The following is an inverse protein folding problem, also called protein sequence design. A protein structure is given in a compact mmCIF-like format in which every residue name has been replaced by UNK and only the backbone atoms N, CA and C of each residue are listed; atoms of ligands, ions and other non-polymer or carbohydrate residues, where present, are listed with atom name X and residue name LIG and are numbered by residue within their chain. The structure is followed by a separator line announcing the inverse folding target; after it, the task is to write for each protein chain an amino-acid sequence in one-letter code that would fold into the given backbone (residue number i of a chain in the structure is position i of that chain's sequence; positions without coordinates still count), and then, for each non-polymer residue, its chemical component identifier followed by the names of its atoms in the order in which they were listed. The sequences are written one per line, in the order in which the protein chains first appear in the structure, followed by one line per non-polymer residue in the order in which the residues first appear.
data_IF_651262848542
#
_entry.id   IF_651262848542
#
_cell.length_a   1.000
_cell.length_b   1.000
_cell.length_c   1.000
_cell.angle_alpha   90.00
_cell.angle_beta   90.00
_cell.angle_gamma   90.00
#
_symmetry.space_group_name_H-M   'P 1'
#
loop_
_entity.id
_entity.type
_entity.pdbx_description
1 polymer ?
#
# COMPACT_ATOMS: atom_id res chain seq x y z
N UNK A 1 9.54 -82.21 -8.64
CA UNK A 1 8.31 -82.21 -9.25
C UNK A 1 7.48 -81.78 -8.37
N UNK A 2 6.87 -80.93 -8.41
CA UNK A 2 5.88 -80.69 -7.23
C UNK A 2 4.54 -80.19 -8.60
N UNK A 3 3.86 -81.66 -7.78
CA UNK A 3 2.54 -81.29 -8.27
C UNK A 3 1.61 -80.15 -8.03
N UNK A 4 1.12 -79.26 -9.10
CA UNK A 4 0.51 -77.75 -9.29
C UNK A 4 -0.66 -78.54 -9.09
N UNK A 5 -1.98 -78.63 -7.60
CA UNK A 5 -3.01 -79.01 -7.41
C UNK A 5 -3.52 -77.54 -8.12
N UNK A 6 -4.13 -77.32 -8.99
CA UNK A 6 -5.27 -76.55 -9.23
C UNK A 6 -5.98 -76.29 -7.76
N UNK A 7 -6.55 -75.02 -7.28
CA UNK A 7 -6.86 -75.23 -6.02
C UNK A 7 -8.16 -75.22 -6.42
N UNK A 8 -9.00 -75.58 -5.48
CA UNK A 8 -10.18 -76.23 -5.19
C UNK A 8 -11.25 -74.77 -6.33
N UNK A 9 -12.03 -75.12 -6.65
CA UNK A 9 -12.93 -73.97 -7.03
C UNK A 9 -14.09 -73.36 -6.39
N UNK A 10 -14.07 -72.11 -6.06
CA UNK A 10 -14.73 -71.68 -5.84
C UNK A 10 -14.33 -71.54 -4.32
N UNK A 11 -13.09 -71.84 -3.82
CA UNK A 11 -12.63 -71.73 -2.24
C UNK A 11 -11.77 -70.41 -2.19
N UNK A 12 -12.09 -70.45 -0.97
CA UNK A 12 -10.98 -68.86 -1.26
C UNK A 12 -9.86 -69.47 -0.44
N UNK A 13 -8.84 -68.62 -0.75
CA UNK A 13 -7.12 -68.97 -0.89
C UNK A 13 -6.59 -67.35 -0.08
N UNK A 14 -6.05 -67.60 0.95
CA UNK A 14 -5.17 -66.69 1.49
C UNK A 14 -3.93 -66.40 1.28
N UNK A 15 -3.18 -65.75 0.71
CA UNK A 15 -2.10 -65.01 0.93
C UNK A 15 -1.33 -64.50 1.73
N UNK A 16 -0.85 -64.79 3.52
CA UNK A 16 -0.57 -64.06 3.96
C UNK A 16 1.32 -63.76 3.67
N UNK A 17 1.37 -62.66 3.29
CA UNK A 17 2.54 -61.79 3.53
C UNK A 17 2.98 -61.56 4.62
N UNK A 18 3.91 -62.38 5.48
CA UNK A 18 4.83 -61.79 6.89
C UNK A 18 6.15 -61.15 6.44
N UNK A 19 6.03 -59.95 6.66
CA UNK A 19 7.26 -59.19 6.92
C UNK A 19 8.39 -59.74 7.81
N UNK A 20 9.85 -60.79 7.81
CA UNK A 20 10.50 -60.92 8.19
C UNK A 20 11.66 -59.70 8.33
N UNK A 21 11.70 -58.30 9.04
CA UNK A 21 12.24 -57.38 10.06
C UNK A 21 12.59 -57.32 10.88
N UNK A 22 14.04 -58.39 11.54
CA UNK A 22 14.46 -58.66 12.54
C UNK A 22 14.67 -57.37 13.23
N UNK A 23 14.82 -55.83 12.69
CA UNK A 23 15.32 -55.02 13.56
C UNK A 23 14.33 -53.87 13.81
N UNK A 24 13.01 -54.57 13.89
CA UNK A 24 11.53 -53.62 14.28
C UNK A 24 11.41 -54.41 15.83
N UNK A 25 11.22 -53.68 16.74
CA UNK A 25 10.61 -53.66 18.06
C UNK A 25 9.24 -53.53 18.26
N UNK A 26 8.40 -53.38 17.05
CA UNK A 26 6.77 -54.48 16.83
C UNK A 26 6.56 -54.67 15.52
N UNK A 27 6.42 -55.73 15.57
CA UNK A 27 6.21 -57.29 14.47
C UNK A 27 4.99 -56.08 13.74
N UNK A 28 5.00 -55.65 12.50
CA UNK A 28 4.29 -55.32 11.24
C UNK A 28 3.20 -56.36 11.33
N UNK A 29 2.04 -55.58 11.20
CA UNK A 29 0.78 -56.81 10.61
C UNK A 29 1.04 -56.94 9.75
N UNK A 30 0.79 -58.75 9.02
CA UNK A 30 1.38 -59.47 8.01
C UNK A 30 -0.20 -59.01 7.01
N UNK A 31 0.29 -58.46 5.71
CA UNK A 31 -0.67 -58.15 4.53
C UNK A 31 -1.33 -59.42 4.14
N UNK A 32 -2.57 -59.72 4.24
CA UNK A 32 -3.25 -60.99 4.29
C UNK A 32 -4.23 -60.73 2.35
N UNK A 33 -3.73 -61.26 1.69
CA UNK A 33 -4.48 -61.30 0.09
C UNK A 33 -5.13 -62.48 0.20
N UNK A 34 -6.85 -62.37 -0.10
CA UNK A 34 -7.97 -62.94 -0.41
C UNK A 34 -7.89 -63.20 -2.26
N UNK A 35 -7.55 -64.46 -2.47
CA UNK A 35 -8.07 -64.66 -3.75
C UNK A 35 -8.53 -66.09 -3.87
N UNK A 36 -9.07 -66.26 -5.05
CA UNK A 36 -9.93 -67.86 -5.69
C UNK A 36 -9.23 -68.37 -6.66
N UNK A 37 -9.81 -69.66 -6.72
CA UNK A 37 -9.46 -70.62 -8.21
C UNK A 37 -10.73 -70.85 -8.91
N UNK A 38 -10.94 -70.24 -9.90
CA UNK A 38 -12.22 -70.62 -10.73
C UNK A 38 -12.15 -71.44 -11.61
N UNK A 39 -12.18 -73.18 -11.63
CA UNK A 39 -11.45 -73.57 -12.37
C UNK A 39 -12.45 -74.00 -13.70
N UNK A 40 -14.05 -73.45 -13.76
CA UNK A 40 -14.81 -73.68 -14.91
C UNK A 40 -14.87 -72.63 -15.44
N UNK A 41 -14.59 -72.25 -16.96
CA UNK A 41 -14.48 -71.67 -18.06
C UNK A 41 -15.48 -70.45 -18.07
N UNK A 42 -16.72 -71.27 -17.54
CA UNK A 42 -17.87 -70.24 -17.34
C UNK A 42 -17.63 -69.04 -16.68
N UNK A 43 -17.71 -69.42 -15.27
CA UNK A 43 -17.15 -68.71 -14.46
C UNK A 43 -16.52 -67.79 -14.21
N UNK A 44 -15.17 -68.17 -15.13
CA UNK A 44 -13.64 -67.02 -15.33
C UNK A 44 -14.16 -66.21 -16.29
N UNK A 45 -15.01 -66.65 -17.10
CA UNK A 45 -15.81 -65.54 -18.18
C UNK A 45 -16.26 -64.78 -17.31
N UNK A 46 -17.45 -64.97 -16.43
CA UNK A 46 -17.91 -64.88 -15.81
C UNK A 46 -17.60 -63.62 -14.55
N UNK A 47 -16.83 -63.76 -14.17
CA UNK A 47 -15.85 -63.23 -12.97
C UNK A 47 -14.45 -61.83 -13.68
N UNK A 48 -14.02 -62.25 -14.35
CA UNK A 48 -13.67 -61.51 -15.79
C UNK A 48 -14.49 -60.27 -16.65
N UNK A 49 -15.29 -60.59 -16.43
CA UNK A 49 -16.69 -59.80 -17.11
C UNK A 49 -16.70 -58.66 -15.90
N UNK A 50 -17.28 -58.83 -14.58
CA UNK A 50 -17.51 -58.44 -13.53
C UNK A 50 -16.81 -57.37 -12.99
N UNK A 51 -15.39 -58.38 -13.33
CA UNK A 51 -13.58 -57.48 -12.93
C UNK A 51 -14.06 -55.86 -13.92
N UNK A 52 -14.12 -56.16 -15.27
CA UNK A 52 -13.98 -54.96 -15.97
C UNK A 52 -15.00 -54.14 -16.08
N UNK A 53 -16.22 -54.50 -15.50
CA UNK A 53 -17.21 -53.87 -15.32
C UNK A 53 -17.29 -52.88 -14.15
N UNK A 54 -16.80 -53.50 -13.14
CA UNK A 54 -15.91 -53.00 -11.91
C UNK A 54 -15.19 -51.93 -12.01
N UNK A 55 -13.92 -52.35 -12.57
CA UNK A 55 -13.15 -51.00 -13.57
C UNK A 55 -13.17 -50.04 -13.68
N UNK A 56 -14.41 -50.35 -15.05
CA UNK A 56 -15.11 -49.26 -15.64
C UNK A 56 -15.99 -48.22 -15.06
N UNK A 57 -16.75 -49.03 -13.87
CA UNK A 57 -17.67 -47.85 -13.10
C UNK A 57 -16.69 -47.44 -12.16
N UNK A 58 -15.54 -47.84 -11.61
CA UNK A 58 -14.89 -47.31 -10.81
C UNK A 58 -13.88 -45.95 -11.16
N UNK A 59 -13.99 -46.40 -12.31
CA UNK A 59 -12.86 -44.69 -13.20
C UNK A 59 -14.27 -43.70 -14.04
N UNK A 60 -15.32 -44.38 -13.68
CA UNK A 60 -16.22 -43.24 -13.99
C UNK A 60 -16.66 -42.55 -12.83
N UNK A 61 -17.17 -43.38 -11.88
CA UNK A 61 -17.48 -42.36 -10.69
C UNK A 61 -16.22 -41.57 -9.91
N UNK A 62 -14.98 -42.21 -10.28
CA UNK A 62 -13.45 -40.95 -10.13
C UNK A 62 -13.51 -39.86 -10.78
N UNK A 63 -14.32 -39.99 -11.94
CA UNK A 63 -14.46 -38.63 -13.12
C UNK A 63 -15.05 -38.02 -12.36
N UNK A 64 -16.20 -38.59 -11.90
CA UNK A 64 -17.25 -37.68 -11.45
C UNK A 64 -17.37 -36.99 -10.25
N UNK A 65 -16.70 -37.80 -9.66
CA UNK A 65 -16.47 -37.08 -8.25
C UNK A 65 -15.07 -36.23 -8.04
N UNK A 66 -13.64 -36.22 -8.92
CA UNK A 66 -13.25 -35.93 -8.87
C UNK A 66 -13.87 -33.64 -9.85
N UNK A 67 -15.22 -33.84 -10.52
CA UNK A 67 -15.28 -32.64 -11.26
C UNK A 67 -16.43 -32.36 -10.47
N UNK A 68 -16.91 -32.79 -9.43
CA UNK A 68 -17.72 -32.54 -8.61
C UNK A 68 -16.97 -31.48 -7.24
N UNK A 69 -16.07 -32.21 -6.93
CA UNK A 69 -15.04 -31.72 -5.65
C UNK A 69 -14.26 -30.03 -6.46
N UNK A 70 -13.88 -30.70 -7.93
CA UNK A 70 -13.34 -29.25 -8.55
C UNK A 70 -14.30 -28.05 -7.97
N UNK A 71 -15.73 -28.26 -8.88
CA UNK A 71 -16.27 -27.12 -9.27
C UNK A 71 -17.06 -26.92 -7.90
N UNK A 72 -16.79 -27.51 -6.88
CA UNK A 72 -17.14 -27.19 -4.95
C UNK A 72 -15.91 -26.64 -4.42
N UNK A 73 -14.50 -26.90 -4.63
CA UNK A 73 -13.50 -26.18 -4.56
C UNK A 73 -13.43 -24.72 -5.18
N UNK A 74 -13.90 -24.82 -6.26
CA UNK A 74 -14.40 -23.73 -7.27
C UNK A 74 -15.57 -22.01 -6.71
N UNK A 75 -16.45 -22.65 -6.48
CA UNK A 75 -17.90 -22.08 -4.99
C UNK A 75 -17.19 -21.58 -4.07
N UNK A 76 -15.97 -22.55 -3.57
CA UNK A 76 -15.19 -21.86 -2.27
C UNK A 76 -14.71 -20.57 -2.12
N UNK A 77 -13.98 -20.40 -3.66
CA UNK A 77 -13.00 -19.57 -3.64
C UNK A 77 -14.23 -18.59 -4.17
N UNK A 78 -14.82 -18.64 -5.08
CA UNK A 78 -16.06 -17.67 -5.45
C UNK A 78 -16.48 -16.99 -3.85
N UNK A 79 -16.85 -17.86 -2.80
CA UNK A 79 -17.13 -17.18 -1.83
C UNK A 79 -16.42 -16.43 -1.07
N UNK A 80 -15.30 -16.92 -0.84
CA UNK A 80 -14.37 -16.41 -0.72
C UNK A 80 -13.70 -14.95 -1.24
N UNK A 81 -13.97 -14.86 -2.46
CA UNK A 81 -13.56 -13.40 -3.13
C UNK A 81 -14.99 -12.40 -2.45
N UNK A 82 -16.42 -12.85 -2.47
CA UNK A 82 -17.10 -12.24 -2.15
C UNK A 82 -17.00 -11.95 -0.66
N UNK A 83 -16.58 -12.25 0.06
CA UNK A 83 -15.98 -11.79 1.47
C UNK A 83 -15.16 -11.04 1.67
N UNK A 84 -13.99 -10.95 0.65
CA UNK A 84 -13.09 -10.12 0.39
C UNK A 84 -13.87 -8.66 -0.28
N UNK A 85 -13.98 -8.61 -1.05
CA UNK A 85 -14.92 -7.57 -1.24
C UNK A 85 -15.39 -7.07 -0.51
N UNK A 86 -16.76 -7.70 0.43
CA UNK A 86 -17.58 -6.87 1.46
C UNK A 86 -16.59 -6.13 2.69
N UNK A 87 -15.58 -6.70 2.49
CA UNK A 87 -14.43 -6.67 3.97
C UNK A 87 -13.77 -5.33 3.55
N UNK A 88 -13.46 -5.74 2.15
CA UNK A 88 -12.78 -4.02 1.45
C UNK A 88 -13.86 -3.17 1.46
N UNK A 89 -15.44 -3.02 1.14
CA UNK A 89 -16.35 -2.27 0.92
C UNK A 89 -17.20 -1.85 2.20
N UNK A 90 -16.89 -2.29 3.07
CA UNK A 90 -17.23 -2.15 4.58
C UNK A 90 -15.86 -1.16 5.08
N UNK A 91 -14.90 -1.54 4.84
CA UNK A 91 -13.65 -0.91 5.03
C UNK A 91 -13.82 0.75 5.06
N UNK A 92 -13.89 0.69 3.42
CA UNK A 92 -13.83 2.16 2.70
C UNK A 92 -15.39 2.77 3.12
N UNK A 93 -16.14 2.52 3.69
CA UNK A 93 -17.63 2.74 4.02
C UNK A 93 -17.34 3.41 5.27
N UNK A 94 -16.59 2.33 6.70
CA UNK A 94 -15.86 3.50 7.52
C UNK A 94 -14.72 4.37 7.58
N UNK A 95 -13.93 4.51 6.74
CA UNK A 95 -13.09 5.68 6.00
C UNK A 95 -13.75 6.88 5.67
N UNK A 96 -15.05 6.14 5.14
CA UNK A 96 -15.67 7.47 4.86
C UNK A 96 -16.58 8.09 5.92
N UNK A 97 -17.43 7.43 6.71
CA UNK A 97 -17.74 7.79 8.03
C UNK A 97 -16.79 8.50 8.34
N UNK A 98 -14.99 8.44 9.15
CA UNK A 98 -14.68 9.33 9.66
C UNK A 98 -14.20 10.24 8.59
N UNK A 99 -14.65 10.98 7.96
CA UNK A 99 -14.83 12.10 6.93
C UNK A 99 -16.31 12.95 6.94
N UNK A 100 -16.79 12.27 7.97
CA UNK A 100 -18.09 12.88 8.04
C UNK A 100 -18.69 12.93 6.35
N UNK A 101 -18.69 11.97 5.86
CA UNK A 101 -19.52 11.83 4.68
C UNK A 101 -20.72 10.39 4.95
N UNK A 102 -21.61 10.65 4.78
CA UNK A 102 -22.72 9.88 5.21
C UNK A 102 -23.43 9.27 3.65
N UNK A 103 -23.29 8.12 3.52
CA UNK A 103 -23.63 7.60 2.85
C UNK A 103 -25.11 6.70 3.20
N UNK A 104 -25.78 6.98 1.78
CA UNK A 104 -27.79 6.55 1.61
C UNK A 104 -26.98 4.81 1.79
N UNK A 105 -28.10 4.11 2.15
CA UNK A 105 -28.61 2.84 2.22
C UNK A 105 -29.09 2.46 1.09
N UNK A 106 -29.52 3.26 -0.04
CA UNK A 106 -30.76 3.09 -1.11
C UNK A 106 -30.08 4.01 -2.07
N UNK A 107 -29.88 3.19 -3.59
CA UNK A 107 -29.36 4.29 -4.95
C UNK A 107 -27.58 4.80 -4.68
N UNK A 108 -26.55 3.66 -3.62
CA UNK A 108 -25.26 4.43 -3.30
C UNK A 108 -24.32 4.61 -4.20
N UNK A 109 -24.69 3.78 -5.53
CA UNK A 109 -23.67 4.38 -6.35
C UNK A 109 -23.86 5.81 -7.20
N UNK A 110 -25.20 5.80 -7.38
CA UNK A 110 -26.12 7.02 -7.81
C UNK A 110 -25.53 8.25 -6.76
N UNK A 111 -25.63 8.21 -5.87
CA UNK A 111 -25.30 9.27 -4.63
C UNK A 111 -23.88 9.42 -4.61
N UNK A 112 -23.13 8.10 -5.05
CA UNK A 112 -21.43 8.60 -4.82
C UNK A 112 -21.09 9.57 -6.29
N UNK A 113 -22.04 8.82 -7.13
CA UNK A 113 -21.57 9.51 -8.59
C UNK A 113 -21.93 11.25 -8.38
N UNK A 114 -22.52 11.25 -7.56
CA UNK A 114 -23.11 13.19 -7.52
C UNK A 114 -22.56 13.71 -6.76
N UNK A 115 -21.89 12.85 -6.03
CA UNK A 115 -21.29 13.38 -4.71
C UNK A 115 -19.68 13.76 -5.26
N UNK A 116 -19.07 12.77 -6.24
CA UNK A 116 -18.34 13.00 -6.89
C UNK A 116 -18.26 14.14 -7.80
N UNK A 117 -19.05 14.17 -8.65
CA UNK A 117 -19.26 14.99 -9.32
C UNK A 117 -19.62 16.73 -8.45
N UNK A 118 -20.08 16.75 -7.57
CA UNK A 118 -20.08 17.87 -6.52
C UNK A 118 -18.65 18.20 -6.02
N UNK A 119 -18.10 17.00 -5.46
CA UNK A 119 -16.60 17.22 -5.32
C UNK A 119 -15.71 18.11 -6.27
N UNK A 120 -15.85 17.84 -7.30
CA UNK A 120 -14.82 17.98 -8.28
C UNK A 120 -15.32 19.06 -8.75
N UNK A 121 -16.33 19.88 -8.82
CA UNK A 121 -16.73 21.17 -9.23
C UNK A 121 -16.43 22.05 -7.75
N UNK A 122 -16.27 21.87 -6.74
CA UNK A 122 -15.47 22.41 -5.49
C UNK A 122 -14.16 22.64 -5.70
N UNK A 123 -13.82 21.61 -5.94
CA UNK A 123 -12.34 21.50 -5.81
C UNK A 123 -11.83 22.76 -7.05
N UNK A 124 -12.38 22.51 -8.46
CA UNK A 124 -12.04 23.60 -9.14
C UNK A 124 -12.47 25.38 -8.61
N UNK A 125 -13.78 25.27 -7.98
CA UNK A 125 -13.78 26.14 -7.62
C UNK A 125 -12.95 27.10 -6.46
N UNK A 126 -12.20 25.93 -5.49
CA UNK A 126 -11.08 26.46 -5.04
C UNK A 126 -10.09 26.97 -5.90
N UNK A 127 -9.69 26.21 -6.93
CA UNK A 127 -8.52 26.16 -7.83
C UNK A 127 -8.55 27.21 -8.44
N UNK A 128 -9.59 27.54 -8.63
CA UNK A 128 -9.81 29.29 -9.54
C UNK A 128 -9.80 30.31 -9.57
N UNK A 129 -9.93 30.60 -7.14
CA UNK A 129 -10.05 31.43 -6.24
C UNK A 129 -8.86 32.33 -6.58
N UNK A 130 -8.85 33.76 -6.29
CA UNK A 130 -7.81 34.44 -6.63
C UNK A 130 -6.35 33.98 -5.59
N UNK A 131 -5.79 34.13 -6.13
CA UNK A 131 -4.12 33.78 -5.02
C UNK A 131 -3.31 34.53 -5.13
N UNK A 132 -2.21 34.95 -4.43
CA UNK A 132 -1.44 36.12 -4.54
C UNK A 132 0.20 34.60 -5.45
N UNK A 133 -0.11 35.47 -6.35
CA UNK A 133 1.31 34.98 -7.49
C UNK A 133 2.62 35.59 -7.81
N UNK A 134 3.40 35.07 -7.70
CA UNK A 134 4.59 35.90 -8.02
C UNK A 134 4.73 36.35 -9.35
N UNK A 135 4.80 37.44 -9.75
CA UNK A 135 4.99 38.06 -11.16
C UNK A 135 6.30 37.79 -11.99
N UNK A 136 7.47 37.49 -11.11
CA UNK A 136 8.34 37.26 -11.70
C UNK A 136 8.26 36.40 -12.82
N UNK A 137 9.22 36.08 -13.91
CA UNK A 137 8.67 35.53 -15.31
C UNK A 137 9.98 34.46 -14.18
N UNK A 138 9.19 32.99 -14.48
CA UNK A 138 10.33 31.98 -13.96
C UNK A 138 11.20 31.65 -15.07
N UNK A 139 12.40 31.16 -14.38
CA UNK A 139 13.16 30.77 -15.31
C UNK A 139 12.82 29.37 -15.96
N UNK A 140 13.35 28.96 -17.26
CA UNK A 140 12.66 27.31 -18.12
C UNK A 140 12.89 26.44 -17.06
N UNK A 141 12.10 25.57 -16.91
CA UNK A 141 13.01 24.50 -16.82
C UNK A 141 13.36 22.90 -17.40
N UNK A 142 14.28 23.66 -18.60
CA UNK A 142 14.50 22.94 -19.79
C UNK A 142 15.83 21.79 -19.44
N UNK A 143 16.85 22.27 -18.30
CA UNK A 143 17.59 21.54 -17.11
C UNK A 143 17.52 21.01 -16.29
N UNK A 144 17.60 19.72 -16.41
CA UNK A 144 17.31 18.94 -14.67
C UNK A 144 18.18 19.81 -13.52
N UNK A 145 19.55 20.46 -13.74
CA UNK A 145 20.48 20.78 -12.79
C UNK A 145 19.99 22.09 -12.58
N UNK A 146 18.72 22.90 -12.87
CA UNK A 146 18.30 23.81 -12.86
C UNK A 146 16.81 23.42 -11.71
N UNK A 147 17.34 24.67 -10.62
CA UNK A 147 15.58 24.77 -9.60
C UNK A 147 15.13 25.14 -9.86
N UNK A 148 15.44 26.52 -10.12
CA UNK A 148 14.70 28.05 -10.68
C UNK A 148 14.84 29.14 -10.12
N UNK A 149 14.52 29.95 -9.94
CA UNK A 149 14.67 31.65 -9.05
C UNK A 149 14.08 31.22 -8.09
N UNK A 150 14.84 31.97 -6.80
CA UNK A 150 14.25 32.02 -5.40
C UNK A 150 12.89 32.23 -5.29
N UNK A 151 12.23 33.20 -5.70
CA UNK A 151 10.75 33.42 -5.59
C UNK A 151 9.89 32.53 -6.22
N UNK A 152 10.10 31.83 -6.70
CA UNK A 152 9.56 30.77 -7.18
C UNK A 152 9.18 28.98 -6.47
N UNK A 153 10.59 28.83 -5.73
CA UNK A 153 11.07 27.98 -4.74
C UNK A 153 10.36 27.66 -3.84
N UNK A 154 9.74 28.31 -3.13
CA UNK A 154 8.33 28.57 -1.73
C UNK A 154 7.45 29.23 -2.16
N UNK A 155 6.60 29.01 -1.47
CA UNK A 155 5.25 29.56 -1.13
C UNK A 155 4.98 29.54 0.42
N UNK A 156 4.58 30.77 0.67
CA UNK A 156 3.74 31.49 1.82
C UNK A 156 2.13 31.77 2.41
N UNK A 157 1.55 30.81 3.07
CA UNK A 157 0.14 31.24 3.40
C UNK A 157 -0.10 33.03 3.95
N UNK A 158 0.77 33.00 5.05
CA UNK A 158 0.42 34.43 5.58
C UNK A 158 0.91 35.44 5.03
N UNK A 159 -0.02 36.44 4.03
CA UNK A 159 0.10 37.75 3.47
C UNK A 159 0.85 39.12 3.82
N UNK A 160 0.73 38.63 5.23
CA UNK A 160 2.04 39.93 5.93
C UNK A 160 3.12 39.17 6.31
N UNK A 161 3.50 38.18 6.60
CA UNK A 161 4.32 37.11 6.48
C UNK A 161 5.22 36.81 5.08
N UNK A 162 4.53 37.02 4.18
CA UNK A 162 5.13 36.92 2.79
C UNK A 162 5.59 38.33 2.29
N UNK A 163 4.81 39.39 2.14
CA UNK A 163 5.42 40.98 2.77
C UNK A 163 7.01 40.98 2.77
N UNK A 164 6.49 40.62 4.14
CA UNK A 164 8.24 41.17 5.16
C UNK A 164 9.35 40.31 4.85
N UNK A 165 9.09 39.10 4.70
CA UNK A 165 10.27 37.86 4.04
C UNK A 165 10.72 38.33 2.57
N UNK A 166 9.71 38.40 1.54
CA UNK A 166 10.04 38.56 0.35
C UNK A 166 10.49 39.92 0.05
N UNK A 167 10.20 41.16 1.17
CA UNK A 167 11.17 42.42 1.09
C UNK A 167 12.23 42.08 1.71
N UNK A 168 12.79 41.33 2.77
CA UNK A 168 14.02 40.73 3.58
C UNK A 168 14.62 40.26 2.36
N UNK A 169 14.46 39.71 1.48
CA UNK A 169 15.40 38.84 0.59
C UNK A 169 14.57 39.45 -0.80
N UNK A 170 14.24 40.68 -1.02
CA UNK A 170 14.76 41.52 -2.30
C UNK A 170 15.38 41.40 -3.03
N UNK A 171 16.64 41.71 -2.69
CA UNK A 171 17.91 41.33 -3.62
C UNK A 171 18.35 39.88 -4.04
N UNK A 172 17.77 39.02 -3.35
CA UNK A 172 17.99 37.47 -3.95
C UNK A 172 16.74 37.00 -4.71
N UNK A 173 15.46 37.59 -4.90
CA UNK A 173 14.11 37.25 -5.41
C UNK A 173 14.18 36.84 -6.69
N UNK A 174 15.13 37.18 -7.90
CA UNK A 174 15.41 37.42 -9.15
C UNK A 174 16.61 35.89 -9.52
N UNK A 175 16.74 35.44 -8.24
CA UNK A 175 18.38 34.77 -8.31
C UNK A 175 17.50 33.68 -8.73
N UNK A 176 18.88 32.57 -9.70
CA UNK A 176 18.44 31.58 -10.38
C UNK A 176 19.36 30.14 -9.49
N UNK A 177 18.57 29.41 -8.79
CA UNK A 177 19.14 28.57 -8.28
C UNK A 177 19.73 27.49 -8.86
N UNK A 178 20.90 26.84 -9.13
CA UNK A 178 21.19 25.52 -9.72
C UNK A 178 21.92 24.58 -8.88
N UNK A 179 21.74 23.26 -9.27
CA UNK A 179 22.71 22.08 -8.40
C UNK A 179 23.99 22.40 -8.90
N UNK A 180 24.45 22.46 -9.81
CA UNK A 180 25.59 22.05 -10.16
C UNK A 180 26.67 23.65 -10.50
N UNK A 181 27.54 23.97 -9.99
CA UNK A 181 28.60 25.23 -10.50
C UNK A 181 28.54 25.24 -11.90
N UNK A 182 28.83 24.40 -13.12
CA UNK A 182 28.89 24.40 -14.47
C UNK A 182 27.41 24.62 -14.91
N UNK A 183 26.46 24.33 -14.44
CA UNK A 183 24.79 24.58 -14.36
C UNK A 183 24.82 26.42 -14.38
N UNK A 184 25.05 26.69 -13.53
CA UNK A 184 25.42 28.10 -13.14
C UNK A 184 26.10 29.37 -13.54
N UNK A 185 27.25 28.52 -14.29
CA UNK A 185 28.30 28.83 -15.14
C UNK A 185 27.56 29.43 -16.76
N UNK A 186 26.97 28.06 -16.98
CA UNK A 186 26.22 28.20 -18.69
C UNK A 186 24.93 29.31 -18.66
N UNK A 187 24.56 29.46 -17.48
CA UNK A 187 23.43 30.88 -17.57
C UNK A 187 23.94 32.32 -17.60
N UNK A 188 25.20 32.12 -16.80
CA UNK A 188 25.81 33.63 -16.67
C UNK A 188 26.24 34.22 -17.36
N UNK A 189 27.02 32.72 -18.62
CA UNK A 189 27.61 33.53 -19.67
C UNK A 189 26.53 33.68 -20.93
N UNK A 190 25.65 32.92 -20.72
CA UNK A 190 24.12 33.01 -21.70
C UNK A 190 23.42 34.22 -21.40
N UNK A 191 23.49 34.64 -20.55
CA UNK A 191 23.08 36.44 -19.72
C UNK A 191 23.99 37.55 -19.53
N UNK A 192 25.49 36.96 -20.45
CA UNK A 192 26.60 37.85 -20.06
C UNK A 192 26.43 38.27 -18.55
N UNK A 193 25.83 37.50 -17.76
CA UNK A 193 26.32 37.95 -16.63
C UNK A 193 24.96 38.98 -15.66
N UNK A 194 24.09 39.02 -16.70
CA UNK A 194 23.00 40.15 -15.87
C UNK A 194 22.34 39.22 -14.41
N UNK A 195 21.91 38.09 -15.17
CA UNK A 195 21.47 37.02 -14.22
C UNK A 195 21.69 36.56 -13.33
N UNK A 196 21.83 36.94 -12.10
CA UNK A 196 22.33 36.20 -10.37
C UNK A 196 22.00 34.79 -10.22
N UNK A 197 23.01 34.18 -10.18
CA UNK A 197 22.77 32.61 -9.99
C UNK A 197 23.71 31.92 -8.95
N UNK A 198 22.62 30.70 -8.34
CA UNK A 198 23.16 30.66 -7.06
C UNK A 198 23.78 28.63 -7.25
N UNK A 199 24.66 28.07 -7.36
CA UNK A 199 24.76 26.97 -7.26
C UNK A 199 24.91 26.23 -6.14
N UNK A 200 24.58 25.36 -5.39
CA UNK A 200 24.15 24.59 -4.53
C UNK A 200 25.30 23.78 -4.04
N UNK A 201 26.14 23.44 -5.05
CA UNK A 201 27.64 22.38 -5.04
C UNK A 201 28.33 23.03 -4.11
N UNK A 202 28.33 24.51 -4.18
CA UNK A 202 29.28 25.50 -3.39
C UNK A 202 29.00 25.92 -2.09
N UNK A 203 27.79 25.66 -2.05
CA UNK A 203 27.51 26.08 -0.63
C UNK A 203 28.17 25.21 0.79
N UNK A 204 28.33 25.99 1.49
CA UNK A 204 29.20 25.57 2.83
C UNK A 204 27.59 24.97 3.91
N UNK A 205 27.67 23.90 3.62
CA UNK A 205 26.55 23.19 4.20
C UNK A 205 26.59 23.09 6.49
N UNK A 206 27.72 23.10 6.82
CA UNK A 206 28.34 23.55 7.97
C UNK A 206 27.23 24.62 8.61
N UNK A 207 27.64 25.71 8.56
CA UNK A 207 26.73 27.04 8.97
C UNK A 207 25.07 26.98 8.79
N UNK A 208 24.62 26.02 7.96
CA UNK A 208 23.22 26.26 7.95
C UNK A 208 22.51 26.01 8.96
N UNK A 209 21.28 26.71 9.63
CA UNK A 209 20.58 26.49 10.48
C UNK A 209 19.65 25.28 10.74
N UNK A 210 19.90 24.82 12.03
CA UNK A 210 18.97 23.57 11.86
C UNK A 210 17.63 24.06 12.12
N UNK A 211 16.65 22.66 11.18
CA UNK A 211 15.50 23.19 10.76
C UNK A 211 14.31 22.77 12.05
N UNK A 212 15.25 21.76 12.80
CA UNK A 212 14.50 21.32 14.07
C UNK A 212 14.71 22.25 15.60
N UNK A 213 15.51 23.32 15.39
CA UNK A 213 16.02 23.64 16.74
C UNK A 213 14.95 24.54 16.83
N UNK A 214 14.64 24.38 18.62
CA UNK A 214 13.58 25.62 19.08
C UNK A 214 14.26 26.65 19.13
N UNK A 215 12.46 27.65 19.02
CA UNK A 215 13.11 28.67 19.48
C UNK A 215 14.02 29.61 20.71
N UNK A 216 14.81 30.30 20.79
CA UNK A 216 15.36 31.03 21.28
C UNK A 216 14.96 31.14 22.63
N UNK A 217 13.94 31.11 23.10
CA UNK A 217 13.31 31.08 24.48
C UNK A 217 13.15 29.74 24.82
N UNK A 218 12.63 28.87 23.58
CA UNK A 218 12.60 27.74 24.70
C UNK A 218 13.38 26.26 24.67
N UNK A 219 14.31 26.39 25.71
CA UNK A 219 15.61 26.05 25.47
C UNK A 219 15.38 24.70 26.33
N UNK A 220 16.24 23.24 26.24
CA UNK A 220 16.04 22.07 27.14
C UNK A 220 14.75 21.64 27.56
N UNK A 221 13.27 21.92 26.31
CA UNK A 221 12.24 21.93 27.01
C UNK A 221 11.44 22.56 27.81
N UNK A 222 12.29 23.55 28.19
CA UNK A 222 12.23 24.43 29.07
C UNK A 222 11.87 25.91 28.63
N UNK A 223 10.70 26.69 28.81
CA UNK A 223 10.28 28.21 28.56
C UNK A 223 11.12 29.26 29.28
N UNK A 224 12.34 29.81 28.46
CA UNK A 224 13.17 30.53 29.70
C UNK A 224 12.36 31.97 29.85
N UNK A 225 11.55 32.15 29.35
CA UNK A 225 10.50 33.53 29.66
C UNK A 225 9.62 33.44 28.42
N UNK A 226 8.21 34.11 28.80
CA UNK A 226 7.22 33.88 27.86
C UNK A 226 6.99 35.49 26.75
N UNK A 227 7.26 34.95 25.39
CA UNK A 227 7.44 36.21 24.46
C UNK A 227 5.97 36.42 24.29
N UNK A 228 5.89 37.97 24.36
CA UNK A 228 4.77 38.88 23.98
C UNK A 228 4.87 38.84 22.59
N UNK A 229 3.45 38.60 21.71
CA UNK A 229 3.27 38.36 20.77
C UNK A 229 3.89 36.68 20.05
N UNK A 230 3.66 36.52 19.20
CA UNK A 230 3.91 35.31 18.24
C UNK A 230 5.11 35.11 17.42
N UNK A 231 6.30 34.75 18.27
CA UNK A 231 6.95 34.60 17.09
C UNK A 231 7.24 33.53 16.62
N UNK A 232 8.03 33.06 15.78
CA UNK A 232 8.09 31.64 14.17
C UNK A 232 9.25 32.40 13.69
N UNK A 233 10.36 31.10 13.74
CA UNK A 233 11.18 31.50 12.37
C UNK A 233 10.77 31.54 10.63
N UNK A 234 11.62 32.40 10.13
CA UNK A 234 10.82 32.47 9.26
C UNK A 234 10.52 31.75 8.09
N UNK A 235 11.60 30.36 8.36
CA UNK A 235 11.72 29.58 7.47
C UNK A 235 10.77 28.70 7.30
N UNK A 236 10.08 28.86 8.73
CA UNK A 236 8.71 27.29 9.01
C UNK A 236 7.55 27.96 8.79
N UNK A 237 7.27 29.19 7.89
CA UNK A 237 5.97 29.69 6.85
C UNK A 237 6.48 29.21 5.69
N UNK A 238 7.75 28.87 5.52
CA UNK A 238 8.08 28.31 3.94
C UNK A 238 6.91 27.15 3.83
N UNK A 239 6.28 27.17 2.45
CA UNK A 239 6.01 25.60 1.85
C UNK A 239 6.44 25.51 0.60
N UNK A 240 7.45 24.52 0.09
CA UNK A 240 7.96 23.73 -0.55
C UNK A 240 7.28 22.80 -1.93
N UNK A 241 7.21 23.45 -3.03
CA UNK A 241 6.46 22.87 -3.77
C UNK A 241 7.03 21.68 -4.19
N UNK A 242 8.62 22.09 -4.39
CA UNK A 242 9.40 20.75 -5.02
C UNK A 242 10.67 20.81 -4.52
N UNK A 243 11.71 19.97 -4.32
CA UNK A 243 12.74 19.63 -4.07
C UNK A 243 13.21 20.11 -2.66
N UNK A 244 12.59 19.20 -1.58
CA UNK A 244 12.32 20.10 -0.32
C UNK A 244 13.67 20.00 0.26
N UNK A 245 14.57 19.50 0.06
CA UNK A 245 16.13 19.35 0.87
C UNK A 245 16.94 20.35 0.27
N UNK A 246 17.07 20.62 -0.75
CA UNK A 246 17.61 21.63 -1.97
C UNK A 246 16.56 22.92 -1.10
N UNK A 247 15.76 23.51 -1.39
CA UNK A 247 14.99 24.22 -0.88
C UNK A 247 15.59 24.74 0.82
N UNK A 248 15.51 23.94 1.84
CA UNK A 248 15.64 23.93 2.87
C UNK A 248 17.29 24.55 3.21
N UNK A 249 18.55 24.36 1.61
CA UNK A 249 18.95 24.58 1.73
C UNK A 249 19.70 25.99 1.03
N UNK A 250 18.79 26.42 0.51
CA UNK A 250 18.83 27.75 -0.12
C UNK A 250 18.28 28.63 0.92
N UNK A 251 17.05 28.39 1.48
CA UNK A 251 16.21 29.22 2.43
C UNK A 251 16.86 29.59 3.70
N UNK A 252 17.92 27.77 4.09
CA UNK A 252 18.79 28.05 5.13
C UNK A 252 19.34 28.81 4.82
N UNK A 253 20.30 29.54 4.15
CA UNK A 253 21.32 30.31 3.90
C UNK A 253 20.83 31.48 4.36
N UNK A 254 19.87 31.51 3.02
CA UNK A 254 19.64 33.28 2.99
C UNK A 254 18.28 33.67 4.15
N UNK A 255 17.19 33.12 5.02
CA UNK A 255 17.15 33.89 6.37
C UNK A 255 17.83 33.65 7.39
N UNK A 256 18.80 32.15 7.31
CA UNK A 256 18.96 31.75 8.37
C UNK A 256 18.22 31.61 9.35
N UNK A 257 18.43 32.03 11.13
CA UNK A 257 17.83 32.39 12.15
C UNK A 257 16.76 33.47 11.85
N UNK A 258 16.25 34.18 10.87
CA UNK A 258 15.19 35.38 11.15
C UNK A 258 13.72 34.60 11.63
N UNK A 259 13.74 35.94 12.36
CA UNK A 259 12.46 35.32 13.64
C UNK A 259 11.13 36.55 12.77
N UNK A 260 9.86 35.95 12.71
CA UNK A 260 8.60 36.56 12.43
C UNK A 260 8.08 37.04 13.44
N UNK A 261 7.81 38.27 13.96
CA UNK A 261 6.89 38.55 15.24
C UNK A 261 5.84 39.47 15.33
N UNK A 262 4.29 39.85 15.87
CA UNK A 262 3.57 40.53 15.43
C UNK A 262 4.03 41.99 14.95
N UNK A 263 4.09 42.71 15.93
CA UNK A 263 4.41 44.37 16.05
C UNK A 263 5.79 44.44 16.36
N UNK A 264 6.13 45.98 16.69
CA UNK A 264 7.75 46.48 17.16
C UNK A 264 7.70 46.04 18.42
N UNK A 265 6.70 46.66 19.40
CA UNK A 265 6.74 46.17 20.29
C UNK A 265 7.04 45.23 21.05
N UNK A 266 6.16 44.12 20.88
CA UNK A 266 6.54 42.44 20.92
C UNK A 266 8.13 41.95 20.23
N UNK A 267 8.60 42.75 19.32
CA UNK A 267 10.18 42.70 18.94
C UNK A 267 10.83 43.23 19.35
N UNK A 268 10.86 44.61 20.26
CA UNK A 268 11.79 44.83 21.36
C UNK A 268 11.63 44.60 22.37
N UNK A 269 10.67 43.52 22.89
CA UNK A 269 10.34 42.87 23.98
C UNK A 269 11.41 41.64 24.22
N UNK A 270 10.55 41.08 23.17
CA UNK A 270 11.60 39.79 22.69
C UNK A 270 13.03 39.98 22.52
N UNK A 271 13.68 40.89 21.61
CA UNK A 271 14.62 41.09 21.31
C UNK A 271 15.38 40.99 22.92
N UNK A 272 14.89 41.83 23.97
CA UNK A 272 15.29 42.61 25.45
C UNK A 272 15.68 40.90 26.34
N UNK A 273 14.52 40.24 26.13
CA UNK A 273 14.93 38.90 27.30
C UNK A 273 15.89 37.60 26.11
N UNK A 274 16.08 37.93 25.17
CA UNK A 274 16.83 36.58 24.38
C UNK A 274 18.38 37.28 23.98
N UNK A 275 18.61 38.48 23.90
CA UNK A 275 20.34 38.95 24.52
C UNK A 275 20.50 38.73 25.67
N UNK A 276 19.97 37.90 26.60
CA UNK A 276 20.11 37.78 28.12
C UNK A 276 20.92 36.29 28.03
N UNK A 277 20.49 35.83 27.11
CA UNK A 277 20.39 34.27 26.83
C UNK A 277 21.34 33.38 25.95
N UNK A 278 21.16 34.03 24.61
CA UNK A 278 22.14 33.79 23.59
C UNK A 278 21.90 35.04 22.27
N UNK A 279 22.75 35.11 21.78
CA UNK A 279 22.63 35.89 19.96
C UNK A 279 20.80 36.16 19.72
N UNK A 280 20.98 37.12 19.11
CA UNK A 280 19.13 37.63 18.86
C UNK A 280 19.28 37.81 17.70
N UNK A 281 18.83 36.65 16.41
CA UNK A 281 18.30 36.95 15.38
C UNK A 281 17.94 38.10 14.79
N UNK A 282 17.86 37.96 13.46
CA UNK A 282 17.38 39.05 12.94
C UNK A 282 15.88 39.07 13.08
N UNK A 283 15.17 40.26 13.56
CA UNK A 283 13.26 40.02 13.75
C UNK A 283 12.97 40.78 12.91
N UNK A 284 11.50 40.67 12.44
CA UNK A 284 10.75 40.68 11.07
C UNK A 284 9.14 41.04 11.92
N UNK A 285 8.87 42.16 12.16
CA UNK A 285 7.31 42.27 12.45
C UNK A 285 6.36 42.21 11.24
N UNK A 286 5.02 41.73 11.34
CA UNK A 286 4.11 41.52 10.88
C UNK A 286 3.64 43.02 9.94
N UNK A 287 4.28 43.70 10.99
CA UNK A 287 3.42 45.46 10.27
C UNK A 287 5.00 45.56 9.50
N UNK A 288 5.67 45.34 9.31
CA UNK A 288 6.60 45.65 8.33
C UNK A 288 8.28 46.38 8.73
N UNK A 289 8.02 46.38 9.85
CA UNK A 289 9.70 46.83 10.62
C UNK A 289 10.46 45.04 11.12
N UNK A 290 11.96 45.50 10.59
CA UNK A 290 13.18 45.35 10.93
C UNK A 290 13.89 45.69 11.81
N UNK A 291 14.02 44.51 13.09
CA UNK A 291 15.04 45.11 13.71
C UNK A 291 16.66 43.59 13.75
N UNK A 292 17.31 44.65 13.18
CA UNK A 292 18.41 43.69 12.62
C UNK A 292 19.19 42.64 13.82
N UNK A 293 20.40 41.58 13.78
CA UNK A 293 20.92 40.78 14.30
C UNK A 293 21.63 41.99 15.41
N UNK A 294 22.49 43.24 15.13
CA UNK A 294 22.81 43.86 15.84
C UNK A 294 22.16 44.83 16.81
N UNK A 295 20.50 44.71 16.87
CA UNK A 295 19.93 45.39 17.43
C UNK A 295 18.83 46.65 17.05
N UNK A 296 19.84 47.54 15.55
CA UNK A 296 19.44 48.41 14.48
C UNK A 296 18.13 48.15 13.88
N UNK A 297 16.98 48.89 14.47
CA UNK A 297 15.72 49.46 14.13
C UNK A 297 15.54 50.90 13.74
N UNK A 298 14.42 51.04 12.81
CA UNK A 298 13.93 52.61 12.27
C UNK A 298 14.30 52.92 11.42
N UNK A 299 13.98 53.78 10.57
CA UNK A 299 14.51 54.55 9.21
C UNK A 299 13.89 53.59 7.90
N UNK A 300 13.81 54.23 6.69
CA UNK A 300 12.82 53.91 5.70
C UNK A 300 13.45 52.35 5.28
N UNK A 301 14.74 52.16 5.78
CA UNK A 301 15.52 50.80 5.22
C UNK A 301 15.11 49.92 6.15
N UNK A 302 14.75 49.61 7.41
CA UNK A 302 13.80 49.04 7.95
C UNK A 302 12.50 48.64 8.34
N UNK A 303 11.60 49.58 7.27
CA UNK A 303 10.25 49.32 7.11
C UNK A 303 9.88 48.77 5.70
N UNK A 304 8.89 47.55 5.89
CA UNK A 304 8.86 46.96 4.73
C UNK A 304 7.78 47.72 3.68
N UNK A 305 7.85 48.03 2.58
CA UNK A 305 7.26 48.61 1.70
C UNK A 305 5.54 47.89 1.42
N UNK A 306 4.83 48.75 0.96
CA UNK A 306 3.25 48.23 0.99
C UNK A 306 3.52 47.19 -0.11
N UNK A 307 2.49 46.02 -0.22
CA UNK A 307 2.92 44.85 -0.98
C UNK A 307 2.86 45.03 -2.61
N UNK A 308 2.27 46.19 -2.51
CA UNK A 308 2.22 46.56 -4.41
C UNK A 308 3.42 47.05 -4.84
N UNK A 309 4.31 47.83 -3.59
CA UNK A 309 5.67 48.21 -4.67
C UNK A 309 6.56 47.59 -4.47
N UNK A 310 6.31 46.00 -4.57
CA UNK A 310 7.61 45.18 -4.12
C UNK A 310 7.60 44.77 -5.66
N UNK A 311 6.64 45.19 -6.90
CA UNK A 311 6.68 45.13 -8.09
C UNK A 311 6.64 43.44 -8.38
N UNK A 312 5.21 42.51 -7.58
CA UNK A 312 5.47 41.38 -7.63
C UNK A 312 6.41 40.45 -7.54
N UNK A 313 7.53 41.05 -6.86
CA UNK A 313 8.88 39.89 -6.18
C UNK A 313 8.22 39.66 -4.65
N UNK A 314 7.35 38.79 -4.86
CA UNK A 314 6.34 38.19 -3.48
C UNK A 314 6.32 36.77 -3.66
N UNK A 315 6.34 36.08 -2.84
CA UNK A 315 6.20 34.44 -2.51
C UNK A 315 4.62 34.24 -3.10
N UNK A 316 4.32 33.41 -3.75
CA UNK A 316 3.11 32.86 -3.88
C UNK A 316 2.74 32.24 -2.52
N UNK A 317 1.16 32.39 -2.77
CA UNK A 317 0.23 31.96 -1.93
C UNK A 317 0.11 29.99 -2.33
N UNK A 318 0.38 29.17 -1.09
CA UNK A 318 0.20 27.67 -1.50
C UNK A 318 -1.11 27.53 -1.99
N UNK A 319 -1.58 26.14 -2.50
CA UNK A 319 -2.86 25.94 -3.01
C UNK A 319 -3.58 25.48 -1.64
N UNK A 320 -4.86 25.95 -1.36
CA UNK A 320 -5.69 25.85 -0.27
C UNK A 320 -5.41 24.69 0.23
N UNK A 321 -5.31 24.44 1.79
CA UNK A 321 -5.83 22.94 2.29
C UNK A 321 -6.98 22.06 2.04
N UNK A 322 -8.32 22.99 1.59
CA UNK A 322 -9.49 22.07 1.43
C UNK A 322 -8.95 21.60 -0.11
N UNK A 323 -8.46 21.98 -0.94
CA UNK A 323 -7.89 21.87 -2.46
C UNK A 323 -7.58 19.84 -2.16
N UNK A 324 -6.63 19.70 -1.18
CA UNK A 324 -5.94 18.77 -0.89
C UNK A 324 -7.25 17.81 -0.30
N UNK A 325 -8.10 18.18 1.06
CA UNK A 325 -8.88 17.40 1.29
C UNK A 325 -10.55 17.08 0.32
N UNK A 326 -10.40 17.63 -0.21
CA UNK A 326 -11.23 17.61 -1.62
C UNK A 326 -10.46 16.39 -2.40
N UNK A 327 -9.14 16.48 -3.04
CA UNK A 327 -8.70 15.25 -3.77
C UNK A 327 -8.32 13.72 -3.02
N UNK A 328 -8.08 14.06 -1.62
CA UNK A 328 -8.35 12.57 -1.13
C UNK A 328 -9.90 11.95 -1.47
N UNK A 329 -10.69 13.10 -0.49
CA UNK A 329 -12.17 12.98 -0.73
C UNK A 329 -12.71 12.49 -1.89
N UNK A 330 -12.66 12.44 -2.75
CA UNK A 330 -12.62 12.40 -4.52
C UNK A 330 -12.26 10.91 -4.81
N UNK A 331 -11.07 10.58 -4.34
CA UNK A 331 -9.78 9.34 -4.53
C UNK A 331 -10.48 8.37 -3.72
N UNK A 332 -11.03 8.77 -2.25
CA UNK A 332 -11.55 7.61 -1.54
C UNK A 332 -13.04 7.34 -2.17
N UNK A 333 -13.93 8.03 -2.76
CA UNK A 333 -15.20 7.84 -2.94
C UNK A 333 -15.25 7.26 -4.42
N UNK A 334 -14.01 7.45 -5.56
CA UNK A 334 -13.77 6.52 -6.41
C UNK A 334 -13.54 4.77 -6.09
N UNK A 335 -12.21 4.75 -4.91
CA UNK A 335 -12.25 3.71 -4.44
C UNK A 335 -13.38 2.61 -4.04
N UNK A 336 -14.29 3.38 -2.86
CA UNK A 336 -15.29 2.76 -2.61
C UNK A 336 -16.38 2.32 -3.54
N UNK A 337 -16.38 3.58 -4.69
CA UNK A 337 -17.46 3.13 -5.78
C UNK A 337 -17.14 2.24 -6.44
N UNK A 338 -15.55 1.69 -7.03
CA UNK A 338 -15.57 0.63 -7.43
C UNK A 338 -14.97 -0.28 -6.76
N UNK A 339 -15.15 -0.37 -5.51
CA UNK A 339 -15.30 -1.84 -4.47
C UNK A 339 -16.95 -2.34 -4.67
N UNK A 340 -17.87 -1.28 -4.53
CA UNK A 340 -18.89 -1.95 -4.60
C UNK A 340 -19.40 -2.51 -5.91
N UNK A 341 -18.89 -1.41 -6.86
CA UNK A 341 -19.07 -2.73 -8.07
C UNK A 341 -18.45 -3.72 -8.32
N UNK A 342 -17.34 -4.16 -8.29
CA UNK A 342 -16.30 -5.19 -7.57
C UNK A 342 -17.24 -6.13 -6.96
N UNK A 343 -17.94 -5.76 -5.81
CA UNK A 343 -18.98 -6.43 -4.94
C UNK A 343 -20.12 -7.32 -5.89
N UNK A 344 -20.99 -6.50 -6.69
CA UNK A 344 -22.02 -6.72 -7.50
C UNK A 344 -21.60 -7.46 -8.26
N UNK A 345 -20.54 -7.61 -8.84
CA UNK A 345 -20.12 -8.20 -10.15
C UNK A 345 -19.79 -9.74 -9.49
N UNK A 346 -18.99 -9.84 -8.67
CA UNK A 346 -18.61 -10.95 -7.83
C UNK A 346 -19.86 -11.80 -7.07
N UNK A 347 -20.56 -11.01 -6.55
CA UNK A 347 -21.86 -11.98 -6.54
C UNK A 347 -22.85 -12.20 -7.44
N UNK A 348 -22.86 -11.35 -8.59
CA UNK A 348 -23.51 -12.01 -9.73
C UNK A 348 -23.05 -13.71 -10.30
N UNK A 349 -21.69 -13.12 -10.40
CA UNK A 349 -20.73 -14.35 -11.02
C UNK A 349 -20.72 -15.44 -9.99
N UNK A 350 -21.23 -15.26 -8.62
CA UNK A 350 -21.40 -16.53 -7.68
C UNK A 350 -22.45 -17.37 -8.03
N UNK A 351 -24.23 -16.33 -8.18
CA UNK A 351 -25.32 -16.52 -8.06
C UNK A 351 -25.58 -17.36 -9.57
N UNK A 352 -25.22 -16.46 -10.56
CA UNK A 352 -24.84 -17.58 -11.80
C UNK A 352 -24.74 -18.76 -11.86
N UNK A 353 -22.96 -19.19 -11.40
CA UNK A 353 -22.28 -20.20 -11.09
C UNK A 353 -23.37 -21.29 -10.22
N UNK A 354 -24.04 -20.80 -8.81
CA UNK A 354 -24.69 -21.75 -8.23
C UNK A 354 -26.36 -22.11 -9.04
N UNK A 355 -26.51 -21.17 -9.53
CA UNK A 355 -27.58 -21.62 -10.65
C UNK A 355 -27.27 -22.17 -11.41
N UNK A 356 -26.19 -22.44 -12.33
CA UNK A 356 -25.87 -23.46 -12.98
C UNK A 356 -25.64 -24.91 -12.51
N UNK A 357 -25.28 -25.16 -11.16
CA UNK A 357 -25.63 -26.33 -10.65
C UNK A 357 -26.22 -26.75 -10.05
N UNK A 358 -27.25 -26.08 -10.08
CA UNK A 358 -28.74 -26.33 -9.33
C UNK A 358 -29.47 -26.94 -11.29
N UNK A 359 -29.32 -27.07 -12.18
CA UNK A 359 -29.90 -27.05 -13.34
C UNK A 359 -30.15 -28.71 -13.27
N UNK A 360 -31.40 -29.23 -14.11
CA UNK A 360 -31.99 -30.21 -14.32
C UNK A 360 -30.69 -31.49 -15.06
N UNK A 361 -30.11 -30.97 -15.50
CA UNK A 361 -29.03 -31.71 -16.12
C UNK A 361 -27.64 -32.21 -14.78
N UNK A 362 -27.47 -31.44 -14.07
CA UNK A 362 -26.60 -31.35 -13.34
C UNK A 362 -27.39 -32.17 -11.92
N UNK A 363 -28.54 -31.87 -11.56
CA UNK A 363 -29.07 -33.21 -10.76
C UNK A 363 -29.46 -34.60 -11.16
N UNK A 364 -28.90 -34.69 -12.54
CA UNK A 364 -29.52 -35.78 -13.16
C UNK A 364 -27.65 -36.49 -12.86
N UNK A 365 -26.77 -35.98 -13.38
CA UNK A 365 -25.54 -36.22 -12.94
C UNK A 365 -24.76 -36.56 -11.78
N UNK A 366 -25.86 -36.09 -10.23
CA UNK A 366 -25.60 -36.34 -9.43
C UNK A 366 -26.70 -37.63 -8.96
N UNK A 367 -27.52 -37.92 -9.87
CA UNK A 367 -28.26 -39.16 -9.76
C UNK A 367 -27.29 -40.13 -10.21
N UNK A 368 -27.20 -39.95 -11.56
CA UNK A 368 -26.08 -41.03 -12.00
C UNK A 368 -25.17 -41.34 -11.38
N UNK A 369 -24.49 -40.78 -11.04
CA UNK A 369 -22.90 -40.65 -9.83
C UNK A 369 -23.67 -41.79 -8.70
N UNK A 370 -24.91 -41.40 -7.65
CA UNK A 370 -25.34 -41.98 -6.89
C UNK A 370 -25.90 -43.39 -7.67
N UNK A 371 -26.33 -43.69 -8.77
CA UNK A 371 -26.66 -45.10 -9.44
C UNK A 371 -25.31 -45.58 -9.68
N UNK A 372 -24.60 -45.44 -10.31
CA UNK A 372 -22.91 -45.97 -10.59
C UNK A 372 -22.73 -46.47 -8.86
N UNK A 373 -22.61 -45.40 -8.21
CA UNK A 373 -21.93 -46.32 -6.72
C UNK A 373 -22.70 -47.61 -6.30
N UNK A 374 -24.09 -47.35 -6.08
CA UNK A 374 -24.74 -48.57 -5.77
C UNK A 374 -24.75 -49.53 -6.69
N UNK A 375 -24.33 -49.52 -8.06
CA UNK A 375 -24.15 -50.78 -8.69
C UNK A 375 -22.63 -50.78 -8.91
N UNK A 376 -21.59 -50.69 -8.59
CA UNK A 376 -20.54 -50.64 -7.94
C UNK A 376 -20.55 -51.47 -6.44
N UNK A 377 -21.11 -51.36 -5.45
CA UNK A 377 -21.51 -52.17 -4.43
C UNK A 377 -22.22 -53.24 -4.64
N UNK A 378 -23.09 -53.62 -5.67
CA UNK A 378 -23.39 -54.56 -6.05
C UNK A 378 -22.65 -55.44 -6.68
N UNK A 379 -21.75 -54.99 -7.23
CA UNK A 379 -20.65 -55.72 -8.16
C UNK A 379 -19.89 -56.41 -7.14
N UNK A 380 -19.39 -55.56 -6.16
CA UNK A 380 -18.01 -55.45 -4.92
C UNK A 380 -18.69 -56.94 -4.43
N UNK A 381 -19.75 -56.79 -4.05
CA UNK A 381 -20.53 -57.77 -3.09
C UNK A 381 -20.88 -59.58 -3.93
N UNK A 382 -20.90 -58.93 -5.83
CA UNK A 382 -20.97 -60.74 -6.58
C UNK A 382 -19.77 -60.95 -6.85
N UNK A 383 -19.03 -60.14 -6.99
CA UNK A 383 -17.04 -61.07 -6.81
C UNK A 383 -16.68 -61.09 -5.18
N UNK A 384 -17.69 -61.07 -4.06
CA UNK A 384 -17.22 -61.80 -2.82
C UNK A 384 -15.88 -61.23 -2.74
N UNK A 385 -15.47 -59.44 -2.89
CA UNK A 385 -15.19 -58.92 -2.10
C UNK A 385 -15.68 -58.06 -0.44
N UNK A 386 -15.83 -58.74 0.44
CA UNK A 386 -16.13 -58.34 1.58
C UNK A 386 -15.97 -56.71 2.01
N UNK A 387 -16.63 -55.79 2.39
CA UNK A 387 -15.96 -54.29 2.40
C UNK A 387 -14.71 -54.17 3.35
N UNK A 388 -13.63 -54.00 2.98
CA UNK A 388 -11.83 -54.00 3.71
C UNK A 388 -12.70 -53.24 4.94
N UNK A 389 -12.91 -54.16 6.19
CA UNK A 389 -12.99 -53.62 7.26
C UNK A 389 -11.76 -53.07 7.93
N UNK A 390 -11.79 -51.22 7.84
CA UNK A 390 -10.28 -50.62 8.41
C UNK A 390 -9.69 -49.74 7.09
N UNK A 391 -10.48 -49.35 6.13
CA UNK A 391 -9.62 -47.88 6.11
C UNK A 391 -9.26 -47.28 7.11
N UNK A 392 -7.96 -47.06 7.59
CA UNK A 392 -7.37 -46.31 8.87
C UNK A 392 -7.99 -44.96 9.00
N UNK A 393 -9.35 -44.78 10.22
CA UNK A 393 -9.95 -43.43 10.52
C UNK A 393 -9.35 -42.78 11.64
N UNK A 394 -7.64 -42.99 10.84
CA UNK A 394 -6.21 -42.05 11.87
C UNK A 394 -5.99 -41.03 10.94
N UNK A 395 -6.48 -40.95 10.11
CA UNK A 395 -5.74 -39.44 8.98
C UNK A 395 -6.58 -38.26 8.65
N UNK A 396 -7.68 -38.15 9.11
CA UNK A 396 -9.08 -36.97 9.45
C UNK A 396 -8.98 -36.95 10.51
N UNK A 397 -8.49 -36.64 11.56
CA UNK A 397 -8.52 -36.25 13.23
C UNK A 397 -7.24 -36.09 13.76
N UNK A 398 -6.41 -35.12 13.12
CA UNK A 398 -5.43 -34.43 13.67
C UNK A 398 -4.80 -33.43 12.58
N UNK A 399 -5.71 -32.00 12.33
CA UNK A 399 -5.52 -30.76 11.74
C UNK A 399 -6.38 -29.98 12.36
N UNK A 400 -6.98 -29.47 13.03
CA UNK A 400 -7.53 -28.31 13.68
C UNK A 400 -7.98 -28.25 14.89
N UNK A 401 -7.57 -27.49 15.07
CA UNK A 401 -7.19 -26.39 17.07
C UNK A 401 -5.37 -27.05 16.96
N UNK A 402 -4.32 -26.27 16.62
CA UNK A 402 -4.17 -25.44 17.51
C UNK A 402 -3.24 -24.38 16.91
N UNK A 403 -4.10 -22.94 17.30
CA UNK A 403 -3.23 -21.80 16.63
C UNK A 403 -2.98 -21.26 17.66
N UNK A 404 -1.65 -21.14 18.23
CA UNK A 404 -1.40 -19.82 18.76
C UNK A 404 0.38 -19.94 18.44
N UNK A 405 0.46 -18.58 18.37
CA UNK A 405 2.30 -17.90 18.29
C UNK A 405 3.32 -18.20 18.01
N UNK A 406 3.22 -17.91 16.53
CA UNK A 406 5.15 -17.71 16.26
C UNK A 406 5.72 -17.45 16.95
N UNK A 407 7.48 -17.71 16.91
CA UNK A 407 7.92 -16.69 16.11
C UNK A 407 9.23 -17.57 15.06
N UNK A 408 9.53 -17.39 13.98
CA UNK A 408 10.50 -17.81 13.22
C UNK A 408 11.75 -17.20 13.12
N UNK A 409 13.17 -16.46 12.68
CA UNK A 409 14.05 -17.61 12.20
C UNK A 409 15.64 -18.02 12.71
N UNK A 410 16.72 -18.60 12.31
CA UNK A 410 16.65 -18.28 11.01
C UNK A 410 17.74 -19.45 10.01
N UNK A 411 17.75 -19.60 8.95
CA UNK A 411 18.34 -20.70 7.77
C UNK A 411 19.72 -20.83 7.74
N UNK A 412 20.06 -21.89 7.47
CA UNK A 412 21.38 -22.67 7.05
C UNK A 412 21.10 -22.90 6.00
N UNK A 413 21.94 -22.37 4.47
CA UNK A 413 21.82 -22.92 3.35
C UNK A 413 22.96 -24.06 2.78
N UNK A 414 22.38 -25.10 2.58
CA UNK A 414 23.69 -25.64 1.87
C UNK A 414 23.64 -26.03 0.72
N UNK A 415 24.63 -26.17 0.32
CA UNK A 415 25.52 -26.30 -1.37
C UNK A 415 24.97 -27.90 -1.71
N UNK A 416 24.14 -27.50 -3.34
CA UNK A 416 25.13 -28.54 -4.36
C UNK A 416 25.40 -28.86 -4.93
N UNK A 417 26.54 -29.68 -5.18
CA UNK A 417 27.77 -30.55 -5.75
C UNK A 417 27.15 -31.11 -6.96
N UNK A 418 27.53 -30.87 -8.02
CA UNK A 418 26.87 -31.57 -9.31
C UNK A 418 28.21 -31.43 -10.05
N UNK A 419 28.50 -33.04 -10.19
CA UNK A 419 29.79 -33.38 -11.26
C UNK A 419 29.37 -34.25 -12.10
N UNK A 420 29.82 -33.48 -13.76
CA UNK A 420 29.78 -34.25 -14.80
C UNK A 420 31.38 -33.80 -15.15
N UNK A 421 32.08 -35.26 -15.38
CA UNK A 421 32.59 -35.58 -16.59
C UNK A 421 32.27 -35.91 -17.65
N UNK A 422 32.95 -34.98 -19.04
CA UNK A 422 33.63 -36.42 -20.02
C UNK A 422 34.62 -35.40 -20.39
N UNK A 423 35.46 -36.02 -21.11
CA UNK A 423 36.65 -35.45 -21.81
C UNK A 423 36.05 -34.12 -23.06
#
# INVERSE_FOLDING_TARGET
MFACFPGRDSTEYILVFEPDLPALRKPLEPYRLSFMFYNDYKKQQQMATLTRERDQLSQSIGVYRNWFDTTNQLVTEMRCQVKEAETRETHLKNELKKQQIELPQTNTLQYVDSLIKQKMLDQEGVMKQPRRTCTLPNYPKGNQDILGKIAHLAQIEDNEAAKVISWHLASDMDCVVTLTTEAARSIFDETQGRQQVLPLDSIYKKNLPDWNRPLPHLRNGKICFKPVGNPVFARALLTFPDNVEHCQTVFGMLLGDTIIIDNLDAANHYRKEVVKITHCPTLLTREGDRIRSNGKFGGLQNKAPPMDKLRGMVFGAPMPKLYATFSGQIDLLQQYRAAVVKLDSVNKDLDLHLRSLNTPEMQKKKQELAEQEKSLMLIEQKLGMTPSDKVTESLLQSIMLDTSDTPIPPKRMRRETVKKLYR
#
